data_IF_350061832314
#
_entry.id   IF_350061832314
#
_cell.length_a   1.000
_cell.length_b   1.000
_cell.length_c   1.000
_cell.angle_alpha   90.00
_cell.angle_beta   90.00
_cell.angle_gamma   90.00
#
_symmetry.space_group_name_H-M   'P 1'
#
loop_
_entity.id
_entity.type
_entity.pdbx_description
1 polymer ?
#
# COMPACT_ATOMS: atom_id res chain seq x y z
N UNK A 1 4.59 22.71 -14.31
CA UNK A 1 4.43 22.83 -13.05
C UNK A 1 5.57 22.66 -12.08
N UNK A 2 6.92 21.96 -12.42
CA UNK A 2 8.25 21.83 -11.44
C UNK A 2 8.43 23.13 -11.22
N UNK A 3 8.34 24.15 -12.29
CA UNK A 3 9.20 25.48 -12.39
C UNK A 3 8.31 25.65 -11.34
N UNK A 4 6.59 25.99 -11.48
CA UNK A 4 5.67 26.57 -10.16
C UNK A 4 5.91 25.77 -9.12
N UNK A 5 5.65 24.59 -8.72
CA UNK A 5 5.63 24.15 -7.39
C UNK A 5 6.38 23.76 -6.92
N UNK A 6 7.79 22.91 -7.36
CA UNK A 6 9.09 22.69 -7.05
C UNK A 6 10.05 24.13 -7.06
N UNK A 7 9.92 25.16 -7.60
CA UNK A 7 10.97 26.08 -7.94
C UNK A 7 11.92 26.03 -8.71
N UNK A 8 12.25 24.79 -9.48
CA UNK A 8 13.24 24.24 -10.31
C UNK A 8 12.74 24.34 -11.62
N UNK A 9 13.79 24.84 -12.34
CA UNK A 9 13.27 24.62 -14.44
C UNK A 9 13.94 23.70 -14.90
N UNK A 10 13.12 22.53 -15.01
CA UNK A 10 14.11 21.88 -16.16
C UNK A 10 13.54 21.44 -17.28
N UNK A 11 14.81 20.89 -18.28
CA UNK A 11 13.86 20.50 -19.64
C UNK A 11 14.09 19.18 -19.53
N UNK A 12 13.82 19.16 -20.23
CA UNK A 12 12.88 17.62 -21.19
C UNK A 12 14.09 16.21 -21.23
N UNK A 13 15.68 16.85 -21.21
CA UNK A 13 16.42 15.66 -20.80
C UNK A 13 16.91 15.30 -19.48
N UNK A 14 16.96 16.82 -18.69
CA UNK A 14 16.96 16.94 -16.91
C UNK A 14 16.18 16.17 -16.25
N UNK A 15 14.87 15.80 -16.64
CA UNK A 15 13.90 15.37 -16.30
C UNK A 15 14.15 14.24 -15.71
N UNK A 16 15.19 13.11 -16.56
CA UNK A 16 15.61 11.75 -16.21
C UNK A 16 16.75 11.80 -14.97
N UNK A 17 16.63 10.97 -14.28
CA UNK A 17 17.75 10.79 -13.22
C UNK A 17 19.12 10.23 -14.25
N UNK A 18 20.33 10.72 -14.43
CA UNK A 18 21.47 9.78 -14.92
C UNK A 18 21.89 8.73 -14.30
N UNK A 19 22.56 8.58 -14.88
CA UNK A 19 23.75 7.07 -13.84
C UNK A 19 24.73 7.64 -13.20
N UNK A 20 25.13 8.93 -13.21
CA UNK A 20 26.33 9.48 -12.66
C UNK A 20 25.29 10.18 -11.04
N UNK A 21 23.77 10.35 -11.20
CA UNK A 21 23.96 10.98 -10.32
C UNK A 21 23.27 10.00 -9.17
N UNK A 22 22.96 8.65 -9.82
CA UNK A 22 22.64 7.45 -9.09
C UNK A 22 23.93 7.19 -8.26
N UNK A 23 25.12 6.95 -9.03
CA UNK A 23 25.98 6.69 -8.65
C UNK A 23 26.97 7.48 -7.22
N UNK A 24 26.77 8.83 -7.46
CA UNK A 24 27.43 9.74 -6.71
C UNK A 24 26.30 9.97 -5.16
N UNK A 25 25.01 9.04 -5.29
CA UNK A 25 24.23 9.31 -4.30
C UNK A 25 24.79 8.13 -3.21
N UNK A 26 25.26 7.39 -3.79
CA UNK A 26 25.92 6.00 -2.94
C UNK A 26 27.12 6.60 -1.86
N UNK A 27 28.15 7.45 -2.56
CA UNK A 27 29.24 8.00 -1.74
C UNK A 27 28.32 8.73 -0.51
N UNK A 28 27.28 9.21 -0.36
CA UNK A 28 26.87 10.48 0.55
C UNK A 28 26.61 9.00 1.97
N UNK A 29 26.07 8.18 1.60
CA UNK A 29 26.15 7.26 3.18
C UNK A 29 27.07 6.53 3.60
N UNK A 30 26.81 6.85 5.00
CA UNK A 30 28.33 5.44 5.43
C UNK A 30 27.10 4.11 5.59
N UNK A 31 28.26 3.46 5.88
CA UNK A 31 28.21 1.83 6.16
C UNK A 31 27.04 1.24 7.53
N UNK A 32 27.13 2.32 7.89
CA UNK A 32 25.95 1.84 9.39
C UNK A 32 24.61 2.30 8.85
N UNK A 33 24.54 3.49 7.74
CA UNK A 33 23.09 3.33 7.34
C UNK A 33 22.78 2.37 6.30
N UNK A 34 23.77 1.66 5.30
CA UNK A 34 23.16 1.24 4.51
C UNK A 34 22.96 -0.42 5.18
N UNK A 35 24.08 -0.25 6.42
CA UNK A 35 23.75 -1.72 6.75
C UNK A 35 22.37 -1.86 7.51
N UNK A 36 21.34 -0.37 7.77
CA UNK A 36 20.49 0.16 9.22
C UNK A 36 18.95 -0.44 7.41
N UNK A 37 18.99 0.29 6.33
CA UNK A 37 18.36 0.18 5.01
C UNK A 37 18.30 -1.38 4.74
N UNK A 38 19.70 -1.92 4.51
CA UNK A 38 19.69 -3.37 4.20
C UNK A 38 18.43 -4.16 5.30
N UNK A 39 18.99 -4.22 6.83
CA UNK A 39 18.11 -4.86 7.55
C UNK A 39 16.57 -4.95 7.13
N UNK A 40 15.95 -3.31 7.30
CA UNK A 40 14.64 -3.24 6.80
C UNK A 40 14.54 -3.78 5.76
N UNK A 41 14.64 -3.63 4.63
CA UNK A 41 14.78 -4.66 2.98
C UNK A 41 14.51 -5.81 3.44
N UNK A 42 15.80 -6.26 3.85
CA UNK A 42 15.64 -7.96 4.38
C UNK A 42 14.55 -8.22 5.00
N UNK A 43 13.73 -7.66 6.15
CA UNK A 43 13.00 -7.96 6.94
C UNK A 43 11.52 -7.87 5.86
N UNK A 44 11.28 -6.87 5.05
CA UNK A 44 10.20 -6.61 4.09
C UNK A 44 10.26 -8.06 2.83
N UNK A 45 11.58 -8.41 2.55
CA UNK A 45 11.42 -9.76 1.92
C UNK A 45 10.81 -10.76 2.62
N UNK A 46 11.82 -10.76 3.82
CA UNK A 46 11.00 -12.19 4.56
C UNK A 46 9.80 -12.61 4.54
N UNK A 47 8.99 -11.14 4.88
CA UNK A 47 7.44 -10.67 5.14
C UNK A 47 7.57 -11.22 3.59
N UNK A 48 7.33 -10.50 3.10
CA UNK A 48 6.21 -10.69 1.52
C UNK A 48 6.11 -12.37 0.41
N UNK A 49 7.51 -12.52 0.84
CA UNK A 49 7.74 -13.46 -0.13
C UNK A 49 6.88 -14.78 0.49
N UNK A 50 6.38 -15.05 1.60
CA UNK A 50 5.50 -16.13 1.57
C UNK A 50 4.05 -15.95 0.82
N UNK A 51 3.93 -14.59 0.85
CA UNK A 51 2.92 -14.49 0.46
C UNK A 51 2.29 -14.50 -0.80
N UNK A 52 3.10 -14.97 -1.67
CA UNK A 52 2.72 -15.20 -2.90
C UNK A 52 2.02 -16.39 -3.27
N UNK A 53 0.94 -15.89 -3.87
CA UNK A 53 0.12 -17.23 -4.02
C UNK A 53 0.33 -17.74 -5.03
N UNK A 54 0.04 -19.29 -4.74
CA UNK A 54 0.16 -20.90 -5.48
C UNK A 54 -1.08 -20.83 -6.56
N UNK A 55 -0.56 -21.68 -7.76
CA UNK A 55 -1.03 -21.37 -8.86
C UNK A 55 -2.24 -22.77 -8.13
N UNK A 56 -3.17 -22.53 -8.61
CA UNK A 56 -4.83 -23.50 -8.75
C UNK A 56 -4.85 -24.40 -9.75
N UNK A 57 -5.09 -25.66 -9.52
CA UNK A 57 -5.85 -26.73 -10.09
C UNK A 57 -6.54 -27.56 -9.88
N UNK A 58 -7.89 -27.37 -10.39
CA UNK A 58 -8.95 -28.27 -10.15
C UNK A 58 -9.25 -29.16 -11.52
N UNK A 59 -9.10 -30.41 -11.77
CA UNK A 59 -9.28 -31.77 -12.59
C UNK A 59 -10.78 -32.09 -12.38
N UNK A 60 -11.76 -32.59 -12.85
CA UNK A 60 -12.66 -33.25 -13.42
C UNK A 60 -12.38 -34.67 -13.61
N UNK A 61 -13.39 -35.65 -13.48
CA UNK A 61 -13.29 -37.36 -14.07
C UNK A 61 -13.64 -36.88 -15.85
N UNK A 62 -14.90 -36.27 -15.67
CA UNK A 62 -14.67 -36.02 -17.65
C UNK A 62 -13.75 -35.49 -18.42
N UNK A 63 -12.29 -35.28 -17.76
CA UNK A 63 -11.48 -34.40 -18.03
C UNK A 63 -11.61 -32.68 -18.64
N UNK A 64 -12.75 -32.12 -17.68
CA UNK A 64 -12.86 -30.77 -17.37
C UNK A 64 -11.89 -30.10 -16.20
N UNK A 65 -10.88 -28.95 -16.84
CA UNK A 65 -9.50 -28.86 -15.82
C UNK A 65 -9.69 -26.96 -15.97
N UNK A 66 -9.94 -26.96 -14.76
CA UNK A 66 -9.79 -25.53 -14.26
C UNK A 66 -8.63 -25.04 -13.43
N UNK A 67 -8.16 -23.51 -14.14
CA UNK A 67 -6.54 -23.51 -12.98
C UNK A 67 -6.47 -21.36 -13.25
N UNK A 68 -6.31 -21.36 -12.39
CA UNK A 68 -5.64 -20.10 -11.89
C UNK A 68 -4.28 -19.75 -11.85
N UNK A 69 -3.68 -19.05 -12.63
CA UNK A 69 -2.81 -18.47 -12.52
C UNK A 69 -2.48 -16.87 -12.79
N UNK A 70 -1.47 -16.61 -11.62
CA UNK A 70 -1.10 -14.90 -11.17
C UNK A 70 0.27 -14.70 -12.22
N UNK A 71 -0.30 -13.85 -12.65
CA UNK A 71 0.57 -12.89 -13.10
C UNK A 71 0.57 -11.72 -12.82
N UNK A 72 2.27 -10.77 -12.47
CA UNK A 72 2.76 -9.92 -12.05
C UNK A 72 2.14 -8.60 -13.14
N UNK A 73 1.32 -7.18 -12.81
CA UNK A 73 1.80 -6.12 -13.88
C UNK A 73 2.91 -6.12 -14.64
N UNK A 74 2.37 -5.34 -15.28
CA UNK A 74 3.92 -5.22 -16.71
C UNK A 74 4.56 -4.35 -15.92
N UNK A 75 4.01 -3.21 -15.93
CA UNK A 75 4.67 -1.69 -15.65
C UNK A 75 4.00 -1.11 -14.37
N UNK A 76 4.85 -0.61 -13.53
CA UNK A 76 4.18 -0.15 -12.03
C UNK A 76 4.94 1.52 -12.12
N UNK A 77 4.37 2.55 -12.18
CA UNK A 77 4.76 3.73 -11.53
C UNK A 77 4.85 3.92 -10.04
N UNK A 78 5.77 4.39 -9.04
CA UNK A 78 5.68 4.43 -8.07
C UNK A 78 5.86 5.97 -7.61
N UNK A 79 5.22 6.59 -7.03
CA UNK A 79 5.48 7.85 -6.41
C UNK A 79 6.11 8.09 -5.18
N UNK A 80 6.97 8.37 -5.16
CA UNK A 80 7.95 8.94 -3.90
C UNK A 80 7.66 10.41 -3.54
N UNK A 81 7.11 10.78 -2.49
CA UNK A 81 7.09 12.61 -1.67
C UNK A 81 8.51 12.93 -1.41
N UNK A 82 8.99 13.74 -1.69
CA UNK A 82 10.04 14.32 -1.15
C UNK A 82 9.79 15.79 -1.26
N UNK A 83 9.17 16.32 0.56
CA UNK A 83 8.97 17.19 1.07
C UNK A 83 9.78 18.05 1.41
N UNK A 84 9.04 18.15 3.50
CA UNK A 84 10.11 18.89 4.08
C UNK A 84 11.27 18.00 4.51
N UNK A 85 10.83 16.59 4.62
CA UNK A 85 12.04 15.54 4.63
C UNK A 85 11.59 14.66 3.71
N UNK A 86 12.96 13.92 3.53
CA UNK A 86 13.16 12.43 2.43
C UNK A 86 12.88 11.15 2.75
N UNK A 87 11.56 11.18 2.54
CA UNK A 87 10.91 9.46 2.95
C UNK A 87 11.70 8.69 2.43
N UNK A 88 12.29 8.31 2.99
CA UNK A 88 13.59 6.85 2.34
C UNK A 88 12.94 5.34 2.64
N UNK A 89 12.06 5.55 3.61
CA UNK A 89 11.52 4.18 3.86
C UNK A 89 10.59 4.03 2.86
N UNK A 90 9.79 4.53 2.10
CA UNK A 90 8.80 5.10 1.54
C UNK A 90 9.42 4.28 0.10
N UNK A 91 10.24 4.38 -0.05
CA UNK A 91 11.33 3.54 -1.20
C UNK A 91 11.08 1.98 -1.48
N UNK A 92 11.66 1.37 0.04
CA UNK A 92 11.73 0.22 -0.07
C UNK A 92 10.23 -0.44 0.18
N UNK A 93 9.25 0.63 1.16
CA UNK A 93 8.03 0.32 1.79
C UNK A 93 7.51 0.01 0.21
N UNK A 94 7.31 0.93 -0.98
CA UNK A 94 6.61 0.81 -2.25
C UNK A 94 6.93 -0.16 -2.99
N UNK A 95 8.42 -0.24 -3.29
CA UNK A 95 9.40 -1.20 -4.32
C UNK A 95 9.54 -2.79 -3.74
N UNK A 96 9.58 -3.32 -2.69
CA UNK A 96 9.63 -4.50 -2.19
C UNK A 96 8.63 -5.38 -2.94
N UNK A 97 7.34 -5.10 -2.16
CA UNK A 97 5.82 -5.79 -2.46
C UNK A 97 5.72 -6.34 -3.97
N UNK A 98 5.68 -5.28 -4.77
CA UNK A 98 6.27 -5.07 -6.18
C UNK A 98 7.16 -5.62 -6.48
N UNK A 99 8.58 -5.70 -6.29
CA UNK A 99 9.79 -6.86 -6.94
C UNK A 99 9.69 -8.37 -6.40
N UNK A 100 8.73 -8.48 -5.72
CA UNK A 100 8.52 -9.64 -5.16
C UNK A 100 7.10 -10.05 -5.59
N UNK A 101 6.36 -9.57 -6.18
CA UNK A 101 5.49 -9.96 -7.16
C UNK A 101 5.54 -10.34 -8.96
N UNK A 102 6.96 -9.96 -9.37
CA UNK A 102 7.54 -10.50 -10.20
C UNK A 102 7.55 -9.13 -11.33
N UNK A 103 6.95 -7.75 -10.79
CA UNK A 103 7.20 -6.79 -11.91
C UNK A 103 7.99 -6.33 -11.83
N UNK A 104 9.00 -6.53 -13.43
CA UNK A 104 9.58 -6.39 -13.87
C UNK A 104 10.00 -4.74 -14.32
N UNK A 105 9.40 -3.67 -14.89
CA UNK A 105 9.43 -2.96 -15.38
C UNK A 105 8.84 -1.92 -14.23
N UNK A 106 10.02 -1.13 -13.22
CA UNK A 106 9.16 -0.27 -12.50
C UNK A 106 9.96 1.30 -12.91
N UNK A 107 9.18 2.14 -13.11
CA UNK A 107 9.19 3.37 -12.73
C UNK A 107 8.62 4.26 -11.61
N UNK A 108 10.32 4.84 -10.87
CA UNK A 108 10.42 5.99 -10.22
C UNK A 108 9.87 7.45 -9.64
N UNK A 109 8.99 8.09 -9.18
CA UNK A 109 8.80 9.57 -9.85
C UNK A 109 9.09 10.38 -8.31
N UNK A 110 9.96 11.47 -8.39
CA UNK A 110 10.17 11.60 -6.83
C UNK A 110 10.07 13.59 -7.26
N UNK A 111 9.34 14.43 -6.59
CA UNK A 111 9.83 15.99 -6.70
C UNK A 111 11.28 16.54 -6.63
N UNK A 112 12.09 17.21 -7.33
CA UNK A 112 13.50 17.19 -7.37
C UNK A 112 13.57 18.65 -5.98
N UNK A 113 14.97 18.23 -5.32
CA UNK A 113 14.96 19.63 -4.95
C UNK A 113 15.91 20.63 -5.25
N UNK A 114 15.61 22.10 -4.76
CA UNK A 114 15.83 23.47 -5.12
C UNK A 114 17.49 23.40 -5.86
N UNK A 115 17.87 22.29 -6.25
CA UNK A 115 19.35 22.41 -6.95
C UNK A 115 19.10 21.27 -8.17
N UNK A 116 18.11 20.97 -8.17
CA UNK A 116 17.58 19.98 -9.92
C UNK A 116 17.62 18.57 -9.36
N UNK A 117 18.06 18.23 -8.15
CA UNK A 117 18.98 16.91 -7.92
C UNK A 117 17.32 16.14 -7.11
N UNK A 118 17.32 14.69 -7.20
CA UNK A 118 16.36 14.54 -6.27
C UNK A 118 17.71 14.11 -4.60
N UNK A 119 16.86 14.05 -3.34
CA UNK A 119 17.82 13.16 -2.87
C UNK A 119 18.39 12.06 -2.59
N UNK A 120 19.94 12.29 -1.88
CA UNK A 120 21.02 11.17 -2.92
C UNK A 120 20.32 10.03 -1.56
N UNK A 121 19.47 10.21 -0.37
CA UNK A 121 19.28 8.89 0.11
C UNK A 121 18.24 8.52 -0.74
N UNK A 122 17.02 8.99 -1.17
CA UNK A 122 16.61 8.28 -2.01
C UNK A 122 16.93 7.75 -3.51
N UNK A 123 17.89 8.35 -4.03
CA UNK A 123 18.49 7.48 -5.03
C UNK A 123 19.40 6.36 -4.49
N UNK A 124 19.96 6.67 -3.31
CA UNK A 124 20.61 5.42 -3.02
C UNK A 124 19.85 4.22 -2.42
N UNK A 125 18.79 4.16 -1.71
CA UNK A 125 17.74 2.83 -1.94
C UNK A 125 17.61 2.59 -3.06
N UNK A 126 17.25 3.66 -4.16
CA UNK A 126 16.14 3.17 -5.31
C UNK A 126 17.30 2.27 -6.15
N UNK A 127 18.68 2.17 -6.32
CA UNK A 127 20.02 1.82 -6.91
C UNK A 127 20.08 0.33 -5.68
N UNK A 128 19.73 0.38 -4.68
CA UNK A 128 20.13 -0.61 -4.15
C UNK A 128 18.99 -2.08 -4.32
N UNK A 129 17.81 -1.31 -4.86
CA UNK A 129 16.76 -1.98 -5.55
C UNK A 129 16.27 -2.39 -6.72
N UNK A 130 17.66 -1.95 -7.53
CA UNK A 130 18.10 -1.91 -8.72
C UNK A 130 17.10 -1.19 -9.53
N UNK A 131 16.47 0.00 -9.30
CA UNK A 131 15.25 0.85 -10.17
C UNK A 131 16.61 1.46 -10.91
N UNK A 132 15.99 1.50 -12.24
CA UNK A 132 16.79 2.41 -13.38
C UNK A 132 15.71 3.22 -14.13
N UNK A 133 14.85 3.16 -13.86
CA UNK A 133 14.48 4.50 -14.47
C UNK A 133 13.54 5.29 -13.59
N UNK A 134 14.40 6.60 -13.35
CA UNK A 134 13.59 7.80 -12.29
C UNK A 134 13.80 9.02 -12.65
N UNK A 135 12.47 9.58 -12.13
CA UNK A 135 12.27 10.78 -12.99
C UNK A 135 12.08 11.63 -11.73
N UNK A 136 12.40 13.16 -12.14
CA UNK A 136 12.46 14.80 -11.30
C UNK A 136 11.08 15.28 -11.63
N UNK A 137 9.93 14.55 -10.70
CA UNK A 137 9.04 15.06 -11.21
C UNK A 137 8.16 14.53 -10.01
N UNK A 138 6.84 15.87 -9.43
CA UNK A 138 6.31 15.32 -8.65
C UNK A 138 4.73 16.09 -8.66
N UNK A 139 3.83 16.20 -7.38
CA UNK A 139 2.72 16.43 -7.79
C UNK A 139 1.42 15.72 -8.26
N UNK A 140 0.55 16.24 -9.31
CA UNK A 140 -0.61 16.48 -10.00
C UNK A 140 -0.32 15.76 -11.04
N UNK A 141 0.89 16.39 -11.75
CA UNK A 141 1.32 16.18 -13.30
C UNK A 141 2.14 15.07 -13.29
N UNK A 142 2.87 14.36 -12.29
CA UNK A 142 3.41 13.37 -12.36
C UNK A 142 2.71 11.93 -12.26
N UNK A 143 1.45 12.38 -11.57
CA UNK A 143 0.74 11.11 -11.70
C UNK A 143 0.03 11.07 -13.00
N UNK A 144 -0.06 12.26 -13.65
CA UNK A 144 -0.82 12.10 -15.00
C UNK A 144 0.42 12.03 -15.93
N UNK A 145 1.45 12.21 -15.71
CA UNK A 145 2.33 11.57 -17.05
C UNK A 145 2.74 10.48 -16.68
N UNK A 146 2.64 9.27 -14.99
CA UNK A 146 2.35 7.86 -14.99
C UNK A 146 1.37 7.53 -15.72
N UNK A 147 0.13 8.20 -15.98
CA UNK A 147 -1.05 7.38 -16.96
C UNK A 147 -1.45 7.72 -17.92
N UNK A 148 -1.23 8.56 -18.60
CA UNK A 148 -1.03 8.68 -19.85
C UNK A 148 -0.15 8.61 -20.91
N UNK A 149 1.05 8.38 -20.23
CA UNK A 149 2.38 8.88 -20.65
C UNK A 149 2.89 10.32 -21.36
N UNK A 150 4.13 10.37 -21.97
CA UNK A 150 4.80 11.41 -22.24
C UNK A 150 5.97 10.98 -23.39
N UNK A 151 6.16 12.04 -24.38
CA UNK A 151 7.54 11.91 -25.17
C UNK A 151 8.78 11.21 -24.32
N UNK A 152 8.41 11.20 -23.50
CA UNK A 152 9.88 10.96 -22.25
C UNK A 152 9.24 9.49 -20.75
N UNK A 153 8.15 9.72 -20.47
CA UNK A 153 7.83 9.10 -19.30
C UNK A 153 6.85 8.19 -20.08
N UNK A 154 7.10 6.62 -20.38
CA UNK A 154 5.97 5.44 -20.80
C UNK A 154 4.94 5.75 -20.00
N UNK A 155 3.49 5.59 -20.11
CA UNK A 155 2.42 5.02 -19.09
C UNK A 155 2.88 3.73 -18.65
N UNK A 156 2.47 3.84 -17.16
CA UNK A 156 2.21 2.83 -16.66
C UNK A 156 0.87 2.16 -16.36
N UNK A 157 0.40 0.83 -16.02
CA UNK A 157 -0.43 0.01 -15.75
C UNK A 157 -1.12 0.39 -14.45
N UNK A 158 -0.43 0.79 -13.28
CA UNK A 158 -0.82 0.78 -11.93
C UNK A 158 0.69 2.40 -10.95
N UNK A 159 -0.15 2.54 -10.32
CA UNK A 159 0.45 4.19 -9.84
C UNK A 159 0.10 3.09 -8.19
N UNK A 160 1.91 3.64 -7.94
CA UNK A 160 1.76 3.33 -6.27
C UNK A 160 2.24 4.34 -5.50
N UNK A 161 1.86 4.28 -4.28
CA UNK A 161 2.97 5.49 -2.92
C UNK A 161 2.03 6.41 -2.55
N UNK A 162 2.21 7.23 -1.65
CA UNK A 162 2.15 8.33 -0.80
C UNK A 162 1.99 9.61 -1.06
N UNK A 163 0.99 10.52 -1.12
CA UNK A 163 1.45 11.85 -1.60
C UNK A 163 0.54 12.72 -0.63
N UNK A 164 0.59 14.16 -1.67
CA UNK A 164 -0.09 15.40 -0.74
C UNK A 164 -1.96 14.98 -1.13
N UNK A 165 -2.82 16.13 -0.74
CA UNK A 165 -4.00 16.27 -1.22
C UNK A 165 -4.33 16.29 -3.16
N UNK A 166 -3.07 16.97 -3.67
CA UNK A 166 -3.58 16.67 -4.86
C UNK A 166 -2.57 15.68 -5.53
N UNK A 167 -1.98 14.86 -4.94
CA UNK A 167 -1.31 13.58 -5.43
C UNK A 167 -2.71 12.61 -5.36
N UNK A 168 -3.25 12.47 -4.50
CA UNK A 168 -4.51 11.69 -4.22
C UNK A 168 -5.56 11.80 -5.16
N UNK A 169 -5.63 13.56 -5.38
CA UNK A 169 -6.77 13.66 -6.13
C UNK A 169 -6.60 13.58 -7.52
N UNK A 170 -5.39 13.50 -8.01
CA UNK A 170 -5.39 13.32 -9.15
C UNK A 170 -5.39 11.82 -9.20
N UNK A 171 -4.67 11.18 -8.56
CA UNK A 171 -5.08 9.04 -8.91
C UNK A 171 -6.32 9.01 -8.78
N UNK A 172 -6.98 9.72 -7.65
CA UNK A 172 -8.61 9.31 -8.01
C UNK A 172 -9.08 9.73 -9.59
N UNK A 173 -8.61 10.41 -9.75
CA UNK A 173 -8.67 11.22 -11.61
C UNK A 173 -8.49 10.27 -12.46
N UNK A 174 -7.66 9.42 -12.29
CA UNK A 174 -6.70 8.83 -13.17
C UNK A 174 -7.47 7.24 -13.14
N UNK A 175 -7.75 6.89 -11.85
CA UNK A 175 -8.28 5.78 -12.05
C UNK A 175 -9.25 5.04 -12.44
N UNK A 176 -9.39 3.97 -13.40
CA UNK A 176 -10.14 3.66 -14.63
C UNK A 176 -8.71 3.55 -15.69
N UNK A 177 -8.14 4.86 -15.97
CA UNK A 177 -7.32 4.50 -17.10
C UNK A 177 -6.28 3.85 -16.33
N UNK A 178 -5.31 3.81 -15.64
CA UNK A 178 -4.46 2.83 -15.01
C UNK A 178 -5.42 2.57 -13.31
N UNK A 179 -4.85 1.55 -12.43
CA UNK A 179 -5.08 0.75 -11.27
C UNK A 179 -4.14 1.70 -10.06
N UNK A 180 -4.64 2.28 -9.21
CA UNK A 180 -4.14 2.88 -8.00
C UNK A 180 -3.60 1.70 -7.00
N UNK A 181 -3.34 1.86 -5.80
CA UNK A 181 -3.04 1.74 -4.46
C UNK A 181 -3.93 1.94 -4.00
N UNK A 182 -4.39 3.06 -3.55
CA UNK A 182 -5.81 3.84 -2.34
C UNK A 182 -5.92 5.50 -2.81
N UNK A 183 -6.36 5.49 -2.24
CA UNK A 183 -6.16 7.38 -1.84
C UNK A 183 -6.09 7.42 -0.32
N UNK A 184 -5.20 8.03 -0.22
CA UNK A 184 -3.92 8.09 1.27
C UNK A 184 -5.03 9.53 1.61
N UNK A 185 -4.87 9.67 2.43
CA UNK A 185 -5.47 11.17 3.53
C UNK A 185 -3.97 11.44 5.06
N UNK A 186 -4.23 12.07 5.69
CA UNK A 186 -3.35 12.36 6.67
C UNK A 186 -3.10 10.89 7.24
N UNK A 187 -2.00 10.47 7.93
CA UNK A 187 -1.82 9.70 8.73
C UNK A 187 -2.64 9.61 10.37
N UNK A 188 -2.97 8.95 10.61
CA UNK A 188 -3.63 8.35 12.23
C UNK A 188 -3.53 7.26 12.70
N UNK A 189 -3.43 7.49 14.15
CA UNK A 189 -3.25 7.05 15.20
C UNK A 189 -4.55 6.33 16.07
N UNK A 190 -5.35 4.89 15.99
CA UNK A 190 -6.27 4.89 17.66
C UNK A 190 -5.11 4.45 18.66
N UNK A 191 -5.51 4.31 19.82
CA UNK A 191 -4.69 3.52 20.79
C UNK A 191 -6.09 3.39 22.28
N UNK A 192 -6.13 2.16 22.26
CA UNK A 192 -7.31 1.30 23.09
C UNK A 192 -5.91 1.80 24.39
N UNK A 193 -6.60 2.09 25.62
CA UNK A 193 -5.91 2.31 26.68
C UNK A 193 -6.51 2.01 28.15
N UNK A 194 -6.43 1.49 28.87
CA UNK A 194 -7.07 1.13 29.87
C UNK A 194 -6.94 1.83 31.61
N UNK A 195 -6.89 1.05 32.92
CA UNK A 195 -6.13 2.09 33.63
C UNK A 195 -4.80 1.23 34.03
N UNK A 196 -4.56 0.34 33.44
CA UNK A 196 -3.13 -0.08 33.51
C UNK A 196 -2.59 -0.09 32.34
N UNK A 197 -2.67 0.80 31.22
CA UNK A 197 -1.68 1.13 30.54
C UNK A 197 -0.71 2.16 31.02
N UNK A 198 0.42 1.89 30.33
CA UNK A 198 1.31 2.63 30.93
C UNK A 198 1.23 4.22 29.90
N UNK A 199 1.21 5.31 31.07
CA UNK A 199 0.59 6.87 30.06
C UNK A 199 1.73 7.48 29.06
N UNK A 200 2.87 6.99 29.81
CA UNK A 200 3.88 7.65 28.71
C UNK A 200 3.97 6.64 27.58
N UNK A 201 3.89 5.74 27.62
CA UNK A 201 3.81 5.12 26.16
C UNK A 201 2.91 5.52 25.11
N UNK A 202 1.60 6.10 25.80
CA UNK A 202 0.30 6.42 25.08
C UNK A 202 0.82 8.28 24.58
N UNK A 203 1.39 8.76 25.35
CA UNK A 203 2.16 9.88 25.01
C UNK A 203 3.44 10.01 24.06
N UNK A 204 4.11 9.30 24.12
CA UNK A 204 5.19 9.04 23.08
C UNK A 204 4.70 8.72 21.87
N UNK A 205 3.82 7.28 21.56
CA UNK A 205 3.06 7.48 20.47
C UNK A 205 2.25 8.61 19.78
N UNK A 206 1.65 8.96 20.33
CA UNK A 206 0.64 10.53 20.36
C UNK A 206 1.69 11.55 19.77
N UNK A 207 2.72 11.54 20.65
CA UNK A 207 4.14 12.62 20.23
C UNK A 207 4.47 12.50 18.74
N UNK A 208 5.08 11.09 18.66
CA UNK A 208 5.30 10.68 17.03
C UNK A 208 4.38 10.58 15.75
N UNK A 209 3.07 10.90 15.85
CA UNK A 209 2.01 10.81 15.53
C UNK A 209 2.51 11.93 15.24
N UNK A 210 2.26 12.97 16.18
CA UNK A 210 2.52 14.37 15.38
C UNK A 210 3.46 15.15 14.55
N UNK A 211 4.52 14.01 14.40
CA UNK A 211 5.67 14.23 13.73
C UNK A 211 5.28 14.16 11.75
N UNK A 212 4.53 13.70 11.98
CA UNK A 212 3.25 13.50 10.34
C UNK A 212 2.58 15.10 10.35
N UNK A 213 2.46 15.43 9.59
CA UNK A 213 2.13 16.68 9.06
C UNK A 213 0.42 16.60 8.99
N UNK A 214 -0.31 16.80 9.68
CA UNK A 214 -1.90 16.99 10.08
C UNK A 214 -1.97 15.33 10.55
N UNK A 215 -1.03 14.45 10.65
CA UNK A 215 -1.18 13.21 12.00
C UNK A 215 -2.18 14.08 12.92
N UNK A 216 -2.95 12.71 13.66
CA UNK A 216 -4.32 12.50 13.97
C UNK A 216 -3.79 11.37 15.33
N UNK A 217 -4.00 11.67 16.38
CA UNK A 217 -4.09 10.91 17.51
C UNK A 217 -5.14 10.73 17.93
N UNK A 218 -5.71 9.42 18.20
CA UNK A 218 -7.12 9.54 19.06
C UNK A 218 -7.09 8.24 20.09
N UNK A 219 -7.24 8.20 21.14
CA UNK A 219 -7.05 7.38 22.33
C UNK A 219 -8.88 7.06 22.67
N UNK A 220 -8.57 5.99 23.05
CA UNK A 220 -10.03 5.77 23.28
C UNK A 220 -9.85 4.51 24.91
N UNK A 221 -10.70 4.55 25.78
CA UNK A 221 -10.40 4.56 26.93
C UNK A 221 -11.50 4.30 27.74
N UNK A 222 -12.05 3.09 28.30
CA UNK A 222 -12.76 2.90 29.27
C UNK A 222 -12.12 3.44 31.05
N UNK A 223 -11.48 4.16 31.01
CA UNK A 223 -10.51 4.46 32.41
C UNK A 223 -10.82 6.09 32.34
N UNK A 224 -11.78 6.53 33.78
CA UNK A 224 -12.15 8.22 33.89
C UNK A 224 -10.63 8.87 34.17
N UNK A 225 -9.54 7.93 35.13
CA UNK A 225 -8.59 8.03 35.29
C UNK A 225 -6.99 8.48 34.13
N UNK A 226 -7.13 7.75 33.00
CA UNK A 226 -6.28 7.81 31.95
C UNK A 226 -6.82 9.05 31.21
N UNK A 227 -8.42 9.01 31.38
CA UNK A 227 -9.22 9.99 30.44
C UNK A 227 -8.58 11.69 30.86
N UNK A 228 -8.62 11.65 32.32
CA UNK A 228 -8.52 12.92 33.03
C UNK A 228 -7.13 13.32 32.94
N UNK A 229 -6.08 11.85 32.91
CA UNK A 229 -4.56 12.56 33.36
C UNK A 229 -3.96 12.75 31.98
N UNK A 230 -4.42 12.50 30.80
CA UNK A 230 -4.38 12.65 29.00
C UNK A 230 -4.88 13.80 29.46
N UNK A 231 -5.92 14.53 29.38
CA UNK A 231 -6.55 15.95 29.27
C UNK A 231 -5.32 17.26 30.14
N UNK A 232 -4.88 16.66 31.28
CA UNK A 232 -3.66 17.68 31.98
C UNK A 232 -2.74 17.36 31.30
N UNK A 233 -1.78 16.42 30.78
CA UNK A 233 -0.91 16.85 29.68
C UNK A 233 -1.16 17.71 28.04
N UNK A 234 -2.46 18.14 28.02
CA UNK A 234 -2.77 18.74 26.82
C UNK A 234 -2.25 18.19 25.94
N UNK A 235 -2.12 16.97 25.46
CA UNK A 235 -1.88 16.23 24.38
C UNK A 235 -2.45 16.94 23.45
N UNK A 236 -1.66 16.39 22.14
CA UNK A 236 -2.40 16.53 20.49
C UNK A 236 -3.28 15.59 20.56
N UNK A 237 -4.56 15.70 20.32
CA UNK A 237 -5.29 14.56 19.75
C UNK A 237 -6.81 14.76 20.73
N UNK A 238 -7.50 13.46 20.25
CA UNK A 238 -8.81 13.76 20.38
C UNK A 238 -8.87 12.10 21.54
N UNK A 239 -9.84 12.19 23.04
CA UNK A 239 -9.78 11.34 23.93
C UNK A 239 -11.55 10.93 23.77
N UNK A 240 -11.78 9.96 23.46
CA UNK A 240 -12.92 9.00 23.65
C UNK A 240 -12.79 8.65 24.88
N UNK A 241 -14.14 8.46 25.32
CA UNK A 241 -14.58 7.99 26.41
C UNK A 241 -15.79 6.59 25.89
N UNK A 242 -15.05 5.02 26.48
CA UNK A 242 -15.76 4.40 25.90
C UNK A 242 -16.27 3.83 28.08
N UNK A 243 -17.51 3.12 27.38
CA UNK A 243 -17.84 2.44 28.37
C UNK A 243 -16.88 0.84 29.05
N UNK A 244 -16.43 0.40 28.42
CA UNK A 244 -16.19 -1.25 28.47
C UNK A 244 -15.28 -1.21 27.30
N UNK A 245 -14.45 -2.43 26.84
CA UNK A 245 -13.38 -3.00 25.88
C UNK A 245 -14.00 -3.27 25.17
N UNK A 246 -15.40 -3.63 25.01
CA UNK A 246 -16.53 -4.17 23.55
C UNK A 246 -16.96 -3.13 22.80
N UNK A 247 -17.30 -1.68 23.58
CA UNK A 247 -17.35 -0.66 22.59
C UNK A 247 -16.22 0.45 22.62
N UNK A 248 -15.35 0.18 22.77
CA UNK A 248 -14.05 0.36 22.58
C UNK A 248 -13.55 -0.20 21.55
N UNK A 249 -13.71 -1.67 21.09
CA UNK A 249 -13.45 -1.68 19.69
C UNK A 249 -14.78 -1.63 18.24
N UNK A 250 -15.64 -1.75 19.28
CA UNK A 250 -16.70 -0.93 18.14
C UNK A 250 -16.31 0.69 17.70
N UNK A 251 -15.89 1.74 18.65
CA UNK A 251 -15.54 2.81 17.72
C UNK A 251 -14.11 2.40 16.79
N UNK A 252 -13.35 2.01 17.11
CA UNK A 252 -12.30 1.60 16.66
C UNK A 252 -12.93 1.01 15.36
N UNK A 253 -13.54 -0.34 14.90
CA UNK A 253 -14.07 -0.57 13.90
C UNK A 253 -15.03 0.90 13.16
N UNK A 254 -15.38 1.62 13.84
CA UNK A 254 -16.44 2.51 13.10
C UNK A 254 -15.05 3.80 12.54
N UNK A 255 -14.36 3.71 13.41
CA UNK A 255 -13.09 4.82 12.89
C UNK A 255 -12.09 4.09 11.83
N UNK A 256 -12.32 3.03 11.40
CA UNK A 256 -11.61 1.87 10.75
C UNK A 256 -10.29 2.51 10.33
N UNK A 257 -9.10 2.73 11.52
CA UNK A 257 -7.70 3.51 11.34
C UNK A 257 -7.11 2.93 10.21
N UNK A 258 -5.86 4.09 9.75
CA UNK A 258 -4.64 3.59 9.34
C UNK A 258 -3.51 2.59 11.00
N UNK A 259 -3.44 3.16 11.92
CA UNK A 259 -3.15 2.47 12.99
C UNK A 259 -3.68 1.75 14.33
N UNK A 260 -3.79 0.83 14.86
CA UNK A 260 -4.65 0.62 15.72
C UNK A 260 -3.66 -0.04 17.08
N UNK A 261 -3.31 0.59 18.17
CA UNK A 261 -2.63 -0.14 18.94
C UNK A 261 -3.43 -0.57 20.34
N UNK A 262 -3.16 -1.65 20.31
CA UNK A 262 -4.35 -2.10 21.75
C UNK A 262 -3.11 -2.36 22.96
N UNK A 263 -2.86 -1.07 23.85
CA UNK A 263 -2.25 -1.29 25.27
C UNK A 263 -3.14 -1.65 26.33
N UNK A 264 -3.68 -3.14 26.44
CA UNK A 264 -4.34 -4.05 27.49
C UNK A 264 -3.61 -4.77 27.87
N UNK A 265 -3.92 -5.53 28.91
CA UNK A 265 -3.36 -6.55 29.78
C UNK A 265 -3.69 -8.06 29.11
N UNK A 266 -4.68 -7.77 27.85
CA UNK A 266 -4.55 -9.10 26.78
C UNK A 266 -5.20 -8.62 25.63
N UNK A 267 -3.74 -8.17 24.74
CA UNK A 267 -4.61 -7.45 23.72
C UNK A 267 -5.06 -8.60 22.81
N UNK A 268 -4.23 -9.58 22.60
CA UNK A 268 -5.36 -10.67 21.68
C UNK A 268 -6.58 -11.04 21.74
N UNK A 269 -7.06 -10.74 23.18
CA UNK A 269 -8.38 -11.01 23.65
C UNK A 269 -9.29 -10.05 22.52
N UNK A 270 -8.83 -8.65 22.80
CA UNK A 270 -9.95 -7.90 21.96
C UNK A 270 -9.07 -7.95 20.51
N UNK A 271 -8.55 -8.43 19.73
CA UNK A 271 -7.86 -8.54 18.47
C UNK A 271 -9.15 -8.72 17.69
N UNK A 272 -9.85 -9.93 18.45
CA UNK A 272 -10.74 -11.19 17.56
C UNK A 272 -12.40 -9.61 17.57
N UNK A 273 -12.37 -8.86 18.28
CA UNK A 273 -13.28 -8.07 18.11
C UNK A 273 -13.30 -7.17 16.73
N UNK A 274 -11.94 -7.00 17.05
CA UNK A 274 -11.23 -5.77 15.51
C UNK A 274 -11.41 -6.36 14.45
N UNK A 275 -12.15 -5.97 13.41
CA UNK A 275 -12.34 -5.93 12.23
C UNK A 275 -12.14 -5.25 11.25
N UNK A 276 -11.86 -3.82 11.12
CA UNK A 276 -11.77 -2.58 10.48
C UNK A 276 -10.21 -1.98 10.71
N UNK A 277 -9.16 -2.17 10.35
CA UNK A 277 -7.90 -1.63 10.54
C UNK A 277 -6.95 -2.01 9.94
N UNK A 278 -6.09 -0.93 9.16
CA UNK A 278 -4.89 -1.16 8.01
C UNK A 278 -4.05 -2.07 8.71
N UNK A 279 -3.49 -1.51 10.18
CA UNK A 279 -2.33 -2.14 10.76
C UNK A 279 -2.58 -2.52 12.47
N UNK A 280 -2.43 -3.14 13.02
CA UNK A 280 -2.83 -3.64 14.04
C UNK A 280 -0.91 -3.60 15.63
N UNK A 281 -1.25 -3.06 16.74
CA UNK A 281 -0.13 -3.39 17.44
C UNK A 281 -0.30 -3.61 18.40
N UNK A 282 0.05 -4.83 19.44
CA UNK A 282 -0.59 -5.40 20.53
C UNK A 282 0.74 -5.46 21.68
N UNK A 283 -0.09 -4.78 22.41
CA UNK A 283 0.88 -4.20 23.74
C UNK A 283 1.92 -3.54 23.68
N UNK A 284 2.79 -3.33 24.96
CA UNK A 284 3.73 -2.28 25.46
C UNK A 284 5.02 -2.25 24.77
N UNK A 285 5.29 -3.36 24.12
CA UNK A 285 6.21 -3.59 22.88
C UNK A 285 6.17 -3.66 21.94
N UNK A 286 5.08 -2.80 21.27
CA UNK A 286 5.17 -2.98 19.88
C UNK A 286 4.40 -1.37 19.26
N UNK A 287 5.47 -0.57 19.28
CA UNK A 287 4.90 0.80 18.80
C UNK A 287 4.98 1.06 17.47
N UNK A 288 4.09 2.17 16.95
CA UNK A 288 3.93 2.26 15.77
C UNK A 288 4.97 2.64 14.67
N UNK A 289 5.96 2.69 15.09
CA UNK A 289 7.10 3.29 14.67
C UNK A 289 7.91 2.21 14.28
N UNK A 290 7.40 0.66 14.74
CA UNK A 290 8.32 -0.32 14.21
C UNK A 290 7.82 -0.91 13.29
N UNK A 291 6.51 -0.13 12.49
CA UNK A 291 5.39 -0.26 11.46
C UNK A 291 6.19 -0.33 10.46
N UNK A 292 6.43 1.54 10.55
CA UNK A 292 6.95 2.24 9.53
C UNK A 292 8.40 2.01 9.27
N UNK A 293 9.26 1.56 9.95
CA UNK A 293 10.47 1.83 9.50
C UNK A 293 11.39 -0.04 9.66
N UNK A 294 10.82 -0.69 10.45
CA UNK A 294 11.54 -2.34 10.60
C UNK A 294 10.82 -3.21 10.71
N UNK A 295 9.61 -3.66 10.52
CA UNK A 295 9.19 -4.52 11.43
C UNK A 295 8.23 -5.99 10.14
N UNK A 296 8.73 -5.00 8.58
CA UNK A 296 8.53 -6.01 7.69
C UNK A 296 7.17 -5.59 6.67
N UNK A 297 5.74 -5.78 7.60
CA UNK A 297 4.96 -4.96 6.73
C UNK A 297 5.33 -3.46 5.82
N UNK A 298 4.66 -2.95 4.94
CA UNK A 298 4.76 -1.57 4.42
C UNK A 298 3.94 -1.02 4.94
N UNK A 299 4.42 0.20 5.45
CA UNK A 299 3.70 1.43 5.88
C UNK A 299 2.59 1.88 5.29
N UNK A 300 2.56 1.81 3.92
CA UNK A 300 1.64 1.86 2.78
C UNK A 300 0.32 1.67 2.63
N UNK A 301 -0.50 2.16 3.85
CA UNK A 301 -1.70 1.93 4.94
C UNK A 301 -2.96 2.37 3.92
N UNK A 302 -3.98 2.41 3.95
CA UNK A 302 -5.44 2.94 4.03
C UNK A 302 -5.58 3.67 4.96
N UNK A 303 -5.82 4.73 4.95
CA UNK A 303 -6.26 6.36 6.18
C UNK A 303 -8.10 6.31 6.15
N UNK A 304 -8.55 7.65 6.62
CA UNK A 304 -9.31 7.84 6.92
C UNK A 304 -10.50 6.80 7.15
N UNK A 305 -10.62 6.22 7.33
CA UNK A 305 -11.87 4.71 7.38
C UNK A 305 -11.89 3.79 6.44
N UNK A 306 -10.90 4.30 5.34
CA UNK A 306 -11.10 3.31 3.86
C UNK A 306 -10.74 1.75 4.31
N UNK A 307 -10.03 1.77 5.57
CA UNK A 307 -9.66 0.10 5.53
C UNK A 307 -10.69 -0.68 5.98
N UNK A 308 -11.64 -0.11 6.01
CA UNK A 308 -13.20 -1.06 5.51
C UNK A 308 -13.13 -2.01 4.20
N UNK A 309 -12.48 -1.44 3.21
CA UNK A 309 -12.68 -2.13 1.75
C UNK A 309 -11.65 -1.78 0.83
N UNK A 310 -9.94 -0.84 1.58
CA UNK A 310 -8.98 -1.00 1.22
C UNK A 310 -8.11 -1.94 2.18
N UNK A 311 -6.69 -2.91 1.45
CA UNK A 311 -5.79 -3.27 2.55
C UNK A 311 -4.75 -2.53 1.85
N UNK A 312 -3.84 -3.12 3.27
CA UNK A 312 -2.06 -2.39 3.53
C UNK A 312 -1.56 -3.00 2.18
N UNK A 313 -0.95 -2.23 1.61
CA UNK A 313 -0.03 -2.41 -0.06
C UNK A 313 0.59 -3.95 0.46
N UNK A 314 0.59 -4.72 -0.74
CA UNK A 314 1.23 -6.23 -0.40
C UNK A 314 0.93 -6.44 -1.73
N UNK A 315 1.96 -7.57 -2.16
CA UNK A 315 2.06 -8.50 -2.90
C UNK A 315 1.39 -8.44 -4.04
N UNK A 316 0.11 -8.88 -3.64
CA UNK A 316 -1.21 -8.74 -4.36
C UNK A 316 -2.00 -7.83 -5.26
N UNK A 317 -1.37 -6.58 -4.97
CA UNK A 317 -1.68 -5.81 -5.40
C UNK A 317 -0.98 -5.33 -6.90
N UNK A 318 -0.02 -6.06 -7.17
CA UNK A 318 0.56 -5.90 -7.97
C UNK A 318 0.68 -7.30 -8.70
N UNK A 319 -0.60 -8.26 -8.66
CA UNK A 319 -0.56 -9.85 -9.23
C UNK A 319 -2.06 -9.54 -9.88
N UNK A 320 -2.24 -10.05 -11.24
CA UNK A 320 -3.46 -10.32 -11.67
C UNK A 320 -3.93 -11.95 -11.75
N UNK A 321 -4.81 -12.39 -11.65
CA UNK A 321 -5.60 -13.44 -11.52
C UNK A 321 -5.76 -13.46 -13.25
N UNK A 322 -5.38 -14.70 -14.06
CA UNK A 322 -5.82 -15.17 -15.07
C UNK A 322 -6.61 -16.85 -14.92
N UNK A 323 -7.70 -16.81 -15.42
CA UNK A 323 -8.43 -18.01 -15.23
C UNK A 323 -8.35 -18.74 -16.36
N UNK A 324 -7.84 -19.69 -16.71
CA UNK A 324 -7.92 -20.82 -17.76
C UNK A 324 -8.97 -21.92 -17.73
N UNK A 325 -9.65 -21.89 -18.34
CA UNK A 325 -10.62 -23.15 -18.85
C UNK A 325 -10.49 -24.38 -20.02
N UNK A 326 -10.30 -25.21 -19.26
CA UNK A 326 -9.84 -26.12 -20.79
C UNK A 326 -10.95 -27.43 -20.83
N UNK A 327 -11.62 -27.88 -21.85
CA UNK A 327 -12.28 -28.78 -21.44
C UNK A 327 -12.28 -30.03 -22.77
N UNK A 328 -12.37 -31.06 -22.35
CA UNK A 328 -13.13 -32.39 -23.15
C UNK A 328 -13.75 -32.42 -24.17
N UNK A 329 -14.49 -32.88 -25.18
CA UNK A 329 -15.05 -33.20 -25.53
C UNK A 329 -16.74 -33.89 -25.39
N UNK A 330 -15.55 -35.10 -24.20
CA UNK A 330 -16.46 -35.24 -23.13
C UNK A 330 -17.30 -34.42 -21.99
N UNK A 331 -16.88 -33.94 -21.27
CA UNK A 331 -17.04 -32.70 -20.54
C UNK A 331 -17.29 -31.65 -20.98
N UNK A 332 -17.59 -31.33 -22.40
CA UNK A 332 -18.46 -30.09 -22.97
C UNK A 332 -20.04 -30.70 -22.73
N UNK A 333 -19.76 -32.04 -23.35
CA UNK A 333 -21.56 -32.54 -23.73
C UNK A 333 -22.16 -32.73 -22.16
N UNK A 334 -21.38 -33.07 -21.38
CA UNK A 334 -22.28 -33.34 -19.96
C UNK A 334 -22.30 -32.17 -19.57
N UNK A 335 -21.71 -30.99 -20.09
CA UNK A 335 -22.14 -29.48 -19.44
C UNK A 335 -23.03 -28.97 -20.44
N UNK A 336 -23.72 -29.21 -21.79
CA UNK A 336 -24.65 -28.52 -22.71
C UNK A 336 -26.03 -28.32 -22.40
N UNK A 337 -26.23 -29.83 -21.27
CA UNK A 337 -28.16 -29.16 -21.31
C UNK A 337 -28.05 -28.22 -20.31
N UNK A 338 -27.03 -28.15 -19.43
CA UNK A 338 -27.21 -26.86 -18.34
C UNK A 338 -27.17 -25.58 -19.10
N UNK A 339 -26.32 -25.24 -19.84
CA UNK A 339 -25.68 -23.92 -20.77
C UNK A 339 -26.72 -24.01 -21.64
N UNK A 340 -27.75 -24.53 -22.05
CA UNK A 340 -28.69 -24.37 -22.97
C UNK A 340 -29.94 -24.19 -21.88
N UNK A 341 -30.22 -24.50 -20.99
CA UNK A 341 -31.70 -24.33 -20.48
C UNK A 341 -30.99 -22.37 -19.40
N UNK A 342 -30.08 -22.48 -19.42
CA UNK A 342 -29.55 -21.09 -19.13
C UNK A 342 -29.07 -19.52 -20.14
N UNK A 343 -28.91 -20.04 -20.66
CA UNK A 343 -28.68 -19.89 -21.90
C UNK A 343 -29.95 -19.48 -22.94
N UNK A 344 -30.58 -20.33 -23.37
CA UNK A 344 -32.24 -19.97 -23.71
C UNK A 344 -33.04 -18.96 -22.79
N UNK A 345 -32.88 -19.15 -21.37
CA UNK A 345 -33.13 -17.87 -20.37
C UNK A 345 -33.18 -16.64 -20.49
N UNK A 346 -31.55 -16.43 -21.18
CA UNK A 346 -31.39 -15.40 -21.51
C UNK A 346 -31.28 -14.79 -22.14
N UNK A 347 -32.24 -15.54 -23.78
CA UNK A 347 -32.24 -15.69 -25.35
C UNK A 347 -30.83 -15.57 -25.59
N UNK A 348 -29.98 -16.16 -25.38
CA UNK A 348 -28.16 -16.48 -25.74
C UNK A 348 -28.38 -17.30 -27.06
N UNK A 349 -29.30 -17.52 -28.17
CA UNK A 349 -29.12 -18.76 -28.72
C UNK A 349 -27.69 -18.77 -29.57
N UNK A 350 -27.07 -18.28 -29.85
CA UNK A 350 -25.39 -18.09 -30.47
C UNK A 350 -24.51 -18.74 -29.23
N UNK A 351 -24.53 -18.41 -28.41
CA UNK A 351 -24.01 -19.34 -27.64
C UNK A 351 -24.26 -20.45 -27.20
N UNK A 352 -25.66 -21.50 -27.26
CA UNK A 352 -25.73 -22.63 -27.43
C UNK A 352 -24.96 -22.91 -29.12
N UNK A 353 -24.72 -22.29 -29.90
CA UNK A 353 -24.64 -23.11 -31.01
C UNK A 353 -23.31 -23.17 -31.42
N UNK A 354 -22.76 -21.79 -30.65
CA UNK A 354 -21.48 -21.43 -30.28
C UNK A 354 -21.11 -23.37 -29.97
N UNK A 355 -21.08 -23.82 -28.95
CA UNK A 355 -20.97 -25.24 -28.17
C UNK A 355 -21.31 -26.57 -28.98
N UNK A 356 -22.85 -26.05 -29.57
CA UNK A 356 -23.07 -27.09 -30.21
C UNK A 356 -21.63 -27.85 -31.59
N UNK A 357 -21.34 -26.85 -31.86
CA UNK A 357 -20.66 -27.09 -33.39
C UNK A 357 -19.47 -27.26 -33.02
N UNK A 358 -18.76 -28.03 -31.52
CA UNK A 358 -17.72 -28.27 -30.81
C UNK A 358 -17.84 -29.84 -30.73
N UNK A 359 -19.29 -30.00 -30.46
CA UNK A 359 -19.66 -31.32 -29.78
C UNK A 359 -19.81 -32.44 -32.00
N UNK A 360 -20.59 -31.73 -32.37
CA UNK A 360 -20.74 -31.73 -34.12
C UNK A 360 -19.55 -32.38 -34.68
#
# INVERSE_FOLDING_TARGET
FTKKFDKVKLNAREIKVSESEISSAFNELNSGIISSIKSSIDNLYKFYRPQLPKPITKKEENGKVLKVKYKPIERVGVYIPSGSAPLVSSVYMCLIPALVAGVKDVVMVSPPGKEKFLNPFILAVASMLKIKEIYKIGGAQAIAALAYGTKTIKKVDKIIGPGNDFVTEAKRQVFGEVDIDMLAGPSEVVIIATRRTNIDLVIADLEAQTEHKGGLGIVITNSKKVANELRKLKISGFIIKARNLNEAADIANRIAPEHLEILTKRPSALLRKINNCSAIFLGDNSPVALGDYTAGPSHVLPTGGTARFFSSLSVRDFLREVHIINYTKKALVDELPVLEKIASLEGMQKHIDSVKKRIN
#
